data_IF_385676626957
#
_entry.id   IF_385676626957
#
_cell.length_a   1.000
_cell.length_b   1.000
_cell.length_c   1.000
_cell.angle_alpha   90.00
_cell.angle_beta   90.00
_cell.angle_gamma   90.00
#
_symmetry.space_group_name_H-M   'P 1'
#
loop_
_entity.id
_entity.type
_entity.pdbx_description
1 polymer ?
#
# COMPACT_ATOMS: atom_id res chain seq x y z
N UNK A 1 -15.36 0.28 -2.19
CA UNK A 1 -15.12 -0.56 -1.60
C UNK A 1 -14.01 0.78 -0.15
N UNK A 2 -13.52 0.09 0.35
CA UNK A 2 -12.54 0.91 1.30
C UNK A 2 -11.55 0.68 0.82
N UNK A 3 -10.78 1.71 1.71
CA UNK A 3 -8.90 1.90 0.63
C UNK A 3 -8.53 0.58 1.48
N UNK A 4 -9.10 0.03 2.51
CA UNK A 4 -8.01 -1.34 2.75
C UNK A 4 -8.57 -2.72 1.69
N UNK A 5 -9.72 -2.56 1.11
CA UNK A 5 -10.22 -3.46 0.32
C UNK A 5 -9.72 -3.49 -0.76
N UNK A 6 -9.10 -1.95 -1.03
CA UNK A 6 -8.17 -1.35 -2.45
C UNK A 6 -7.26 -2.10 -2.41
N UNK A 7 -6.44 -1.78 -1.48
CA UNK A 7 -5.33 -1.81 -0.99
C UNK A 7 -4.82 -3.33 -1.28
N UNK A 8 -5.55 -4.65 -0.69
CA UNK A 8 -5.23 -5.61 -0.77
C UNK A 8 -5.38 -5.94 -1.65
N UNK A 9 -6.65 -5.75 -2.42
CA UNK A 9 -6.83 -6.02 -3.60
C UNK A 9 -5.59 -6.00 -4.59
N UNK A 10 -4.90 -4.85 -4.56
CA UNK A 10 -4.15 -4.99 -5.53
C UNK A 10 -2.73 -5.47 -4.98
N UNK A 11 -2.13 -5.78 -4.15
CA UNK A 11 -1.04 -6.36 -3.58
C UNK A 11 -1.60 -7.99 -3.81
N UNK A 12 -2.64 -8.34 -3.85
CA UNK A 12 -3.59 -9.83 -4.11
C UNK A 12 -2.81 -10.26 -5.43
N UNK A 13 -3.95 -8.63 -6.67
CA UNK A 13 -3.39 -8.61 -8.06
C UNK A 13 -1.87 -8.82 -8.41
N UNK A 14 -1.27 -7.95 -7.95
CA UNK A 14 0.05 -8.50 -8.14
C UNK A 14 1.04 -9.90 -7.51
N UNK A 15 0.57 -10.57 -6.74
CA UNK A 15 1.46 -11.96 -6.17
C UNK A 15 0.51 -12.38 -7.69
N UNK A 16 -0.30 -12.64 -8.03
CA UNK A 16 -1.04 -13.90 -8.83
C UNK A 16 -0.19 -13.43 -10.44
N UNK A 17 -0.13 -11.86 -10.33
CA UNK A 17 0.90 -11.43 -11.68
C UNK A 17 2.33 -11.53 -11.83
N UNK A 18 3.28 -11.82 -10.14
CA UNK A 18 4.66 -11.53 -10.44
C UNK A 18 5.50 -12.48 -11.40
N UNK A 19 6.15 -11.51 -12.04
CA UNK A 19 7.00 -12.28 -12.78
C UNK A 19 8.14 -13.32 -12.78
N UNK A 20 8.64 -13.60 -11.00
CA UNK A 20 8.98 -14.54 -10.38
C UNK A 20 7.99 -16.05 -10.16
N UNK A 21 6.86 -15.86 -10.31
CA UNK A 21 5.91 -16.47 -9.98
C UNK A 21 5.25 -16.99 -8.66
N UNK A 22 3.84 -16.94 -8.36
CA UNK A 22 2.68 -16.88 -7.40
C UNK A 22 4.27 -17.30 -6.02
N UNK A 23 4.45 -19.06 -6.25
CA UNK A 23 4.74 -19.72 -5.49
C UNK A 23 6.35 -19.09 -5.03
N UNK A 24 7.46 -18.59 -5.58
CA UNK A 24 8.14 -17.77 -5.02
C UNK A 24 7.87 -16.90 -4.04
N UNK A 25 6.84 -16.05 -4.28
CA UNK A 25 6.08 -14.61 -3.68
C UNK A 25 5.44 -15.42 -2.56
N UNK A 26 4.84 -16.58 -2.17
CA UNK A 26 4.60 -17.10 -1.11
C UNK A 26 5.60 -17.88 -0.34
N UNK A 27 6.53 -18.35 -0.67
CA UNK A 27 7.65 -18.97 -0.07
C UNK A 27 8.73 -18.02 0.48
N UNK A 28 8.82 -16.44 -0.08
CA UNK A 28 9.14 -15.65 0.43
C UNK A 28 8.50 -15.35 1.55
N UNK A 29 6.76 -14.67 1.71
CA UNK A 29 6.40 -14.31 2.69
C UNK A 29 5.86 -15.39 3.86
N UNK A 30 6.51 -16.87 3.43
CA UNK A 30 6.40 -17.99 4.98
C UNK A 30 7.94 -18.04 5.31
N UNK A 31 8.91 -17.51 4.94
CA UNK A 31 10.37 -17.00 5.05
C UNK A 31 10.51 -15.66 6.44
N UNK A 32 9.67 -14.42 5.58
CA UNK A 32 8.98 -13.52 6.88
C UNK A 32 8.26 -13.94 7.69
N UNK A 33 7.26 -14.71 7.66
CA UNK A 33 6.90 -15.34 8.96
C UNK A 33 7.08 -15.76 10.41
N UNK A 34 8.21 -17.19 9.53
CA UNK A 34 8.89 -17.84 10.65
C UNK A 34 10.27 -16.93 11.37
N UNK A 35 10.78 -15.86 10.52
CA UNK A 35 11.70 -15.33 10.60
C UNK A 35 11.69 -14.20 12.18
N UNK A 36 9.83 -13.75 12.14
CA UNK A 36 9.08 -12.70 12.85
C UNK A 36 8.49 -14.01 13.96
N UNK A 37 8.09 -15.15 13.87
CA UNK A 37 7.99 -15.62 15.07
C UNK A 37 9.38 -16.18 15.70
N UNK A 38 10.92 -16.08 15.57
CA UNK A 38 11.34 -16.45 16.46
C UNK A 38 12.43 -14.96 16.86
N UNK A 39 11.70 -14.11 16.71
CA UNK A 39 12.18 -12.86 17.14
C UNK A 39 11.58 -12.92 18.54
N UNK A 40 12.45 -11.79 19.69
CA UNK A 40 12.44 -11.63 20.93
C UNK A 40 10.56 -10.92 21.02
N UNK A 41 10.23 -10.62 21.99
CA UNK A 41 8.94 -9.09 22.09
C UNK A 41 9.39 -8.13 22.09
N UNK A 42 10.73 -8.06 22.46
CA UNK A 42 11.37 -6.53 22.35
C UNK A 42 11.61 -5.97 20.85
N UNK A 43 12.01 -7.33 19.77
CA UNK A 43 12.34 -6.87 18.83
C UNK A 43 11.32 -7.10 17.71
N UNK A 44 10.06 -7.70 17.70
CA UNK A 44 9.12 -7.52 17.28
C UNK A 44 8.16 -6.48 17.55
N UNK A 45 8.35 -5.32 18.31
CA UNK A 45 7.70 -4.46 18.22
C UNK A 45 8.81 -3.10 16.96
N UNK A 46 9.76 -3.53 16.89
CA UNK A 46 10.69 -2.92 15.29
C UNK A 46 10.26 -2.90 14.27
N UNK A 47 9.40 -4.73 14.27
CA UNK A 47 9.53 -5.05 12.78
C UNK A 47 7.94 -4.78 12.14
N UNK A 48 8.48 -4.69 10.55
CA UNK A 48 7.15 -4.46 9.49
C UNK A 48 6.39 -5.43 9.55
N UNK A 49 5.39 -5.17 10.09
CA UNK A 49 4.34 -6.49 10.05
C UNK A 49 3.52 -6.67 8.86
N UNK A 50 3.29 -5.12 8.08
CA UNK A 50 2.90 -5.21 6.72
C UNK A 50 3.75 -6.18 5.68
N UNK A 51 4.99 -6.65 6.43
CA UNK A 51 6.07 -7.66 4.95
C UNK A 51 5.56 -8.99 5.98
N UNK A 52 4.47 -9.50 6.41
CA UNK A 52 3.68 -10.42 6.34
C UNK A 52 2.84 -11.08 5.79
N UNK A 53 2.17 -9.98 5.18
CA UNK A 53 1.13 -10.05 3.98
C UNK A 53 1.60 -9.36 3.12
N UNK A 54 2.17 -8.19 2.71
CA UNK A 54 2.88 -7.55 1.11
C UNK A 54 4.25 -7.63 1.21
N UNK A 55 4.43 -8.36 0.02
CA UNK A 55 6.15 -8.81 0.05
C UNK A 55 6.45 -7.12 -0.74
N UNK A 56 5.91 -6.75 -1.15
CA UNK A 56 6.22 -5.43 -2.17
C UNK A 56 6.56 -4.47 -1.04
N UNK A 57 7.82 -3.47 -0.72
CA UNK A 57 8.14 -3.23 0.32
C UNK A 57 7.54 -1.38 0.03
N UNK A 58 7.87 -1.51 -1.02
CA UNK A 58 7.87 -0.12 -1.42
C UNK A 58 6.31 0.17 -2.30
N UNK A 59 4.77 -0.14 -1.77
CA UNK A 59 3.97 -0.19 -1.89
C UNK A 59 2.97 -0.06 0.01
N UNK A 60 2.66 0.88 0.15
CA UNK A 60 1.86 1.29 1.35
C UNK A 60 0.77 2.26 1.42
N UNK A 61 0.03 1.68 2.01
CA UNK A 61 -1.02 3.20 2.41
C UNK A 61 -0.13 4.33 3.29
N UNK A 62 -0.23 5.36 2.84
CA UNK A 62 1.05 6.65 3.35
C UNK A 62 -0.09 7.70 4.48
N UNK A 63 -1.62 7.19 4.07
CA UNK A 63 -2.54 8.22 4.96
C UNK A 63 -3.91 7.59 4.59
N UNK A 64 -4.37 7.59 6.46
CA UNK A 64 -5.79 7.18 6.10
C UNK A 64 -5.88 5.77 7.12
N UNK A 65 -6.67 5.44 7.34
CA UNK A 65 -7.38 4.55 8.24
C UNK A 65 -7.67 3.32 7.58
N UNK A 66 -7.89 3.30 6.59
CA UNK A 66 -8.39 2.09 5.49
C UNK A 66 -10.03 2.06 5.44
N UNK A 67 -10.61 2.60 6.36
CA UNK A 67 -12.37 2.34 6.40
C UNK A 67 -12.53 3.43 5.56
N UNK A 68 -11.93 4.41 4.62
CA UNK A 68 -12.55 5.39 3.74
C UNK A 68 -12.91 4.71 2.62
N UNK A 69 -14.02 4.89 2.28
CA UNK A 69 -15.27 5.16 1.17
C UNK A 69 -14.85 5.51 -0.04
N UNK A 70 -13.77 4.79 -0.80
CA UNK A 70 -13.26 5.02 -2.44
C UNK A 70 -14.11 5.03 -3.41
N UNK A 71 -14.45 5.79 -4.05
CA UNK A 71 -15.22 6.21 -5.11
C UNK A 71 -14.45 6.67 -6.65
N UNK A 72 -13.01 7.64 -6.39
CA UNK A 72 -12.84 8.67 -7.13
C UNK A 72 -11.15 8.56 -6.72
N UNK A 73 -10.52 8.64 -7.93
CA UNK A 73 -9.14 8.53 -7.40
C UNK A 73 -8.38 9.19 -8.57
N UNK A 74 -7.21 9.88 -7.99
CA UNK A 74 -6.58 10.54 -8.70
C UNK A 74 -4.78 9.88 -8.70
N UNK A 75 -4.56 9.50 -10.35
CA UNK A 75 -3.12 8.75 -10.22
C UNK A 75 -2.56 9.07 -11.12
N UNK A 76 -0.94 9.25 -10.40
CA UNK A 76 -0.04 9.76 -11.37
C UNK A 76 1.23 8.87 -11.17
N UNK A 77 2.58 9.30 -11.53
CA UNK A 77 3.81 8.65 -11.55
C UNK A 77 4.12 9.21 -10.09
N UNK A 78 4.48 10.72 -10.20
CA UNK A 78 5.03 11.31 -8.65
C UNK A 78 3.42 11.90 -8.55
N UNK A 79 3.18 11.68 -7.34
CA UNK A 79 1.94 12.72 -6.43
C UNK A 79 2.98 13.02 -5.40
N UNK A 80 3.50 14.38 -5.66
CA UNK A 80 4.12 15.21 -4.72
C UNK A 80 3.17 16.39 -4.44
N UNK A 81 3.76 17.58 -3.25
CA UNK A 81 2.58 19.10 -3.57
C UNK A 81 2.09 19.26 -4.07
N UNK A 82 2.76 19.18 -5.27
CA UNK A 82 1.51 20.00 -6.63
C UNK A 82 0.40 18.81 -6.87
N UNK A 83 0.62 18.06 -6.83
CA UNK A 83 -0.63 16.78 -7.24
C UNK A 83 -1.94 17.07 -6.36
N UNK A 84 -1.31 16.99 -4.87
CA UNK A 84 -2.04 17.26 -3.32
C UNK A 84 -2.29 18.54 -3.52
N UNK A 85 -2.30 19.54 -3.92
CA UNK A 85 -2.96 20.93 -4.11
C UNK A 85 -4.08 20.70 -5.61
N UNK A 86 -3.36 20.25 -6.23
CA UNK A 86 -4.20 20.00 -7.38
C UNK A 86 -5.58 19.15 -6.98
N UNK A 87 -5.58 18.39 -6.52
CA UNK A 87 -7.14 17.27 -5.87
C UNK A 87 -7.50 18.28 -4.98
N UNK A 88 -7.26 19.04 -4.34
CA UNK A 88 -7.61 19.87 -3.45
C UNK A 88 -8.74 21.13 -4.37
N UNK A 89 -7.38 21.63 -5.11
CA UNK A 89 -7.98 22.30 -5.99
C UNK A 89 -9.39 21.85 -7.10
N UNK A 90 -9.29 20.83 -7.30
CA UNK A 90 -10.19 19.52 -7.86
C UNK A 90 -11.64 19.43 -6.68
N UNK A 91 -11.44 19.50 -5.61
CA UNK A 91 -12.48 19.32 -4.75
C UNK A 91 -12.98 20.32 -4.63
N UNK A 92 -12.52 21.99 -4.15
CA UNK A 92 -13.49 23.04 -4.59
C UNK A 92 -14.14 23.06 -6.02
N UNK A 93 -13.72 22.77 -6.75
CA UNK A 93 -14.61 22.73 -8.10
C UNK A 93 -15.84 21.82 -8.31
N UNK A 94 -16.03 20.94 -7.29
CA UNK A 94 -16.98 19.79 -7.26
C UNK A 94 -16.53 19.06 -7.86
N UNK A 95 -15.01 18.60 -7.76
CA UNK A 95 -14.76 16.98 -8.61
C UNK A 95 -14.71 16.21 -7.54
N UNK A 96 -15.04 15.28 -7.38
CA UNK A 96 -14.52 14.07 -5.80
C UNK A 96 -13.28 13.83 -6.27
N UNK A 97 -12.35 13.65 -5.29
CA UNK A 97 -11.16 13.26 -4.98
C UNK A 97 -11.07 12.38 -4.07
N UNK A 98 -11.45 10.82 -3.96
CA UNK A 98 -11.35 10.17 -2.71
C UNK A 98 -10.02 9.72 -1.80
N UNK A 99 -9.14 9.30 -3.21
CA UNK A 99 -7.77 9.10 -3.01
C UNK A 99 -6.44 9.35 -4.02
N UNK A 100 -5.39 9.38 -3.82
CA UNK A 100 -4.26 9.94 -4.33
C UNK A 100 -3.47 8.44 -4.75
N UNK A 101 -2.93 7.94 -5.71
CA UNK A 101 -1.94 6.94 -6.01
C UNK A 101 -0.80 7.95 -6.65
N UNK A 102 0.44 7.06 -6.11
CA UNK A 102 1.40 7.52 -6.35
C UNK A 102 2.05 6.33 -7.35
N UNK A 103 2.79 6.19 -8.26
CA UNK A 103 3.83 4.96 -8.67
C UNK A 103 5.10 5.23 -7.81
N UNK A 104 5.42 6.22 -7.80
CA UNK A 104 7.27 6.08 -6.99
C UNK A 104 6.24 6.08 -5.50
N UNK A 105 7.53 5.46 -4.32
CA UNK A 105 7.00 5.39 -2.82
C UNK A 105 7.58 6.83 -2.52
N UNK A 106 6.41 7.19 -1.44
CA UNK A 106 6.45 8.49 -1.16
C UNK A 106 6.65 8.03 0.95
N UNK A 107 7.67 8.78 1.45
CA UNK A 107 7.33 8.73 2.70
C UNK A 107 7.96 7.59 3.03
N UNK A 108 7.74 6.41 4.03
CA UNK A 108 7.85 5.31 4.51
C UNK A 108 7.35 4.11 3.94
N UNK A 109 6.72 4.75 2.40
CA UNK A 109 6.67 3.60 1.28
C UNK A 109 8.54 2.82 1.00
#
# INVERSE_FOLDING_TARGET
MTLNELYKKAVSTAIENDPRGKDAVLKELDARKKDFEKLKEDEKEFFDSETLENPYSDSRILNGSGEEKIKSALVGIDIEVGELLLAESLKAKGKSVDLLISHHPEGRA
#
